data_IF_535210670305
#
_entry.id   IF_535210670305
#
_cell.length_a   1.000
_cell.length_b   1.000
_cell.length_c   1.000
_cell.angle_alpha   90.00
_cell.angle_beta   90.00
_cell.angle_gamma   90.00
#
_symmetry.space_group_name_H-M   'P 1'
#
loop_
_entity.id
_entity.type
_entity.pdbx_description
1 polymer ?
#
# COMPACT_ATOMS: atom_id res chain seq x y z
N UNK A 1 13.12 10.07 14.33
CA UNK A 1 11.19 10.22 14.05
C UNK A 1 11.72 9.16 12.45
N UNK A 2 12.91 8.68 12.08
CA UNK A 2 12.93 8.21 10.60
C UNK A 2 12.72 6.88 10.77
N UNK A 3 13.36 6.21 11.61
CA UNK A 3 13.35 5.04 11.76
C UNK A 3 11.92 4.28 11.49
N UNK A 4 10.94 4.95 12.72
CA UNK A 4 9.56 4.73 12.61
C UNK A 4 9.17 4.86 11.24
N UNK A 5 9.06 5.81 10.77
CA UNK A 5 8.57 6.26 9.18
C UNK A 5 9.53 5.46 8.21
N UNK A 6 10.43 4.86 8.41
CA UNK A 6 11.57 4.07 7.24
C UNK A 6 10.64 2.55 7.80
N UNK A 7 10.00 1.96 8.64
CA UNK A 7 9.67 0.88 9.27
C UNK A 7 8.29 0.94 8.40
N UNK A 8 7.41 2.14 8.86
CA UNK A 8 5.96 2.06 8.08
C UNK A 8 5.96 2.15 6.35
N UNK A 9 7.19 2.98 5.63
CA UNK A 9 7.28 2.83 4.42
C UNK A 9 7.76 1.82 3.93
N UNK A 10 8.61 0.81 4.73
CA UNK A 10 8.54 -0.59 4.58
C UNK A 10 7.58 -1.71 4.13
N UNK A 11 6.65 -1.10 4.78
CA UNK A 11 5.25 -2.03 5.25
C UNK A 11 4.81 -3.00 4.06
N UNK A 12 5.48 -4.74 4.15
CA UNK A 12 4.80 -5.35 3.27
C UNK A 12 5.51 -6.57 4.34
N UNK A 13 5.52 -6.40 5.94
CA UNK A 13 6.71 -7.13 6.50
C UNK A 13 5.73 -8.91 7.27
N UNK A 14 6.50 -9.58 5.96
CA UNK A 14 5.89 -11.20 6.47
C UNK A 14 6.67 -11.73 7.13
N UNK A 15 6.14 -12.74 8.50
CA UNK A 15 7.15 -13.19 9.28
C UNK A 15 6.54 -14.81 9.50
N UNK A 16 7.19 -15.88 9.54
CA UNK A 16 6.32 -17.31 9.92
C UNK A 16 4.96 -17.45 8.74
N UNK A 17 5.23 -16.90 7.61
CA UNK A 17 3.72 -17.33 6.95
C UNK A 17 2.82 -16.43 7.76
N UNK A 18 2.79 -15.42 8.38
CA UNK A 18 2.12 -14.05 8.52
C UNK A 18 2.16 -12.38 8.24
N UNK A 19 0.96 -12.37 7.81
CA UNK A 19 1.01 -10.94 7.53
C UNK A 19 1.17 -9.91 8.72
N UNK A 20 2.52 -9.04 8.77
CA UNK A 20 2.31 -8.58 10.09
C UNK A 20 1.43 -6.93 9.10
N UNK A 21 0.37 -6.81 10.22
CA UNK A 21 -0.18 -5.27 10.28
C UNK A 21 0.65 -4.57 11.20
N UNK A 22 1.02 -3.36 10.65
CA UNK A 22 1.58 -2.31 10.99
C UNK A 22 0.39 -0.80 10.73
N UNK A 23 -0.10 -0.51 11.75
CA UNK A 23 -0.83 0.68 11.81
C UNK A 23 -0.16 2.04 13.06
N UNK A 24 -0.27 2.94 12.47
CA UNK A 24 0.39 4.32 13.19
C UNK A 24 -0.55 4.76 14.52
N UNK A 25 0.26 4.93 15.70
CA UNK A 25 -0.81 5.49 16.59
C UNK A 25 -0.86 6.92 16.82
N UNK A 26 -1.64 7.23 16.75
CA UNK A 26 -2.49 8.75 16.85
C UNK A 26 -2.37 9.49 18.29
N UNK A 27 -0.94 10.43 18.67
CA UNK A 27 -0.67 11.17 19.71
C UNK A 27 0.72 10.99 20.43
N UNK A 28 1.46 11.65 20.61
CA UNK A 28 2.83 11.96 21.32
C UNK A 28 2.55 11.23 22.95
N UNK A 29 2.18 10.23 23.33
CA UNK A 29 2.46 9.84 24.48
C UNK A 29 1.30 10.14 25.79
N UNK A 30 0.76 10.91 25.04
CA UNK A 30 -0.67 11.60 26.26
C UNK A 30 -2.15 11.00 26.76
N UNK A 31 -2.89 11.44 27.31
CA UNK A 31 -4.06 10.14 27.78
C UNK A 31 -4.61 9.83 26.32
N UNK A 32 -4.24 11.32 25.17
CA UNK A 32 -4.83 10.83 23.91
C UNK A 32 -4.69 9.64 23.34
N UNK A 33 -3.44 9.04 23.36
CA UNK A 33 -2.67 8.22 22.60
C UNK A 33 -3.17 6.66 23.32
N UNK A 34 -3.76 7.17 24.60
CA UNK A 34 -4.54 5.51 25.39
C UNK A 34 -5.87 5.11 24.27
N UNK A 35 -6.70 6.78 24.44
CA UNK A 35 -7.73 6.32 23.43
C UNK A 35 -7.48 6.01 22.26
N UNK A 36 -6.36 6.53 21.38
CA UNK A 36 -5.89 5.75 20.30
C UNK A 36 -5.90 4.34 19.90
N UNK A 37 -5.30 3.94 20.76
CA UNK A 37 -4.61 2.45 20.70
C UNK A 37 -5.98 1.50 20.96
N UNK A 38 -7.06 2.37 21.86
CA UNK A 38 -8.49 1.40 21.60
C UNK A 38 -9.25 1.67 20.32
N UNK A 39 -9.22 2.68 19.85
CA UNK A 39 -9.70 2.87 18.51
C UNK A 39 -9.00 2.23 17.23
N UNK A 40 -8.06 2.18 17.36
CA UNK A 40 -7.26 1.70 16.48
C UNK A 40 -7.36 0.10 15.45
N UNK A 41 -7.85 0.29 14.47
CA UNK A 41 -8.08 -0.75 13.71
C UNK A 41 -7.14 -0.98 12.54
N UNK A 42 -7.02 -3.03 13.07
CA UNK A 42 -5.95 -3.18 12.07
C UNK A 42 -7.00 -4.16 10.52
N UNK A 43 -7.73 -3.33 9.99
CA UNK A 43 -8.19 -4.16 9.12
C UNK A 43 -7.87 -3.72 7.55
N UNK A 44 -6.49 -3.18 7.11
CA UNK A 44 -5.96 -3.22 6.43
C UNK A 44 -4.20 -3.00 5.80
N UNK A 45 -3.84 -3.23 4.83
CA UNK A 45 -2.71 -3.86 4.56
C UNK A 45 -2.28 -2.93 3.60
N UNK A 46 -1.10 -2.67 2.92
CA UNK A 46 -0.38 -2.04 1.56
C UNK A 46 0.35 -2.91 1.13
N UNK A 47 0.14 -3.25 -0.19
CA UNK A 47 0.38 -4.28 -1.33
C UNK A 47 1.11 -4.01 -2.45
N UNK A 48 2.54 -4.37 -2.49
CA UNK A 48 2.99 -3.48 -3.92
C UNK A 48 2.53 -4.81 -4.80
N UNK A 49 1.91 -3.92 -5.81
CA UNK A 49 0.57 -4.88 -7.25
C UNK A 49 1.75 -4.57 -8.15
N UNK A 50 1.74 -5.79 -9.09
CA UNK A 50 1.91 -5.41 -10.40
C UNK A 50 1.05 -5.97 -11.62
N UNK A 51 0.41 -4.89 -12.18
CA UNK A 51 -0.24 -5.13 -13.15
C UNK A 51 0.47 -5.15 -14.70
N UNK A 52 -0.56 -5.99 -15.49
CA UNK A 52 0.72 -6.49 -16.64
C UNK A 52 -0.58 -6.22 -17.63
N UNK A 53 0.35 -6.57 -19.12
CA UNK A 53 -0.58 -6.27 -20.15
C UNK A 53 -1.27 -5.00 -20.52
N UNK A 54 -0.52 -3.47 -19.59
CA UNK A 54 -0.88 -2.10 -19.66
C UNK A 54 -0.38 -2.34 -21.54
N UNK A 55 -1.12 -1.14 -22.56
CA UNK A 55 -0.07 -1.09 -23.49
C UNK A 55 0.70 -0.30 -23.29
N UNK A 56 1.74 -0.12 -23.90
CA UNK A 56 3.18 0.56 -23.61
C UNK A 56 2.71 2.08 -23.69
N UNK A 57 1.74 2.66 -24.38
CA UNK A 57 1.46 4.37 -24.42
C UNK A 57 0.74 4.49 -23.04
N UNK A 58 0.51 3.72 -21.87
CA UNK A 58 -0.42 3.15 -20.78
C UNK A 58 0.40 3.11 -19.46
N UNK A 59 1.62 3.18 -19.76
CA UNK A 59 2.62 3.47 -18.64
C UNK A 59 2.78 4.41 -18.07
N UNK A 60 1.61 5.42 -17.80
CA UNK A 60 2.05 6.57 -17.14
C UNK A 60 1.50 6.69 -15.36
N UNK A 61 2.11 7.28 -14.43
CA UNK A 61 1.77 7.20 -12.84
C UNK A 61 0.06 7.23 -13.00
N UNK A 62 -0.14 8.52 -13.81
CA UNK A 62 -2.10 8.80 -14.28
C UNK A 62 -2.77 7.30 -13.88
N UNK A 63 -2.02 6.23 -14.94
CA UNK A 63 -3.20 5.01 -15.57
C UNK A 63 -2.29 4.07 -14.12
N UNK A 64 -1.65 4.14 -13.52
CA UNK A 64 -1.38 3.55 -12.18
C UNK A 64 -2.33 3.36 -11.00
N UNK A 65 -2.46 4.63 -10.91
CA UNK A 65 -3.11 5.67 -9.92
C UNK A 65 -4.57 5.14 -10.77
N UNK A 66 -5.26 5.36 -11.94
CA UNK A 66 -6.34 4.73 -12.12
C UNK A 66 -6.90 3.37 -12.07
N UNK A 67 -5.40 2.88 -12.40
CA UNK A 67 -6.21 1.32 -12.55
C UNK A 67 -6.23 1.07 -10.85
N UNK A 68 -4.59 1.33 -9.99
CA UNK A 68 -4.83 0.68 -8.74
C UNK A 68 -5.98 1.10 -7.94
N UNK A 69 -6.87 2.80 -8.13
CA UNK A 69 -7.97 2.75 -7.47
C UNK A 69 -9.06 1.55 -7.70
N UNK A 70 -9.11 0.96 -9.00
CA UNK A 70 -9.98 0.10 -9.13
C UNK A 70 -9.73 -1.55 -8.09
N UNK A 71 -9.34 -1.50 -7.36
CA UNK A 71 -8.54 -2.15 -6.14
C UNK A 71 -8.69 -1.99 -5.07
N UNK A 72 -7.57 -0.79 -4.52
CA UNK A 72 -8.37 -0.34 -3.38
C UNK A 72 -7.43 1.17 -3.23
N UNK A 73 -7.08 1.39 -1.83
CA UNK A 73 -7.01 3.04 -1.86
C UNK A 73 -5.14 3.32 -2.11
N UNK A 74 -4.58 3.74 -3.39
CA UNK A 74 -3.89 4.03 -4.13
C UNK A 74 -2.30 4.53 -2.87
N UNK A 75 -1.43 4.34 -3.10
CA UNK A 75 -0.88 4.75 -1.86
C UNK A 75 0.75 5.70 -2.48
N UNK A 76 1.58 4.53 -3.37
CA UNK A 76 2.18 5.13 -4.10
C UNK A 76 1.99 4.65 -5.80
N UNK A 77 2.45 4.93 -7.11
CA UNK A 77 2.51 4.36 -8.34
C UNK A 77 4.40 4.53 -8.61
N UNK A 78 4.60 3.51 -8.46
CA UNK A 78 6.58 3.04 -9.06
C UNK A 78 6.68 3.59 -10.65
N UNK A 79 7.15 5.09 -10.96
CA UNK A 79 7.76 5.49 -12.12
C UNK A 79 8.90 5.84 -12.47
N UNK A 80 9.59 4.71 -12.01
CA UNK A 80 11.25 4.06 -12.02
C UNK A 80 11.82 5.64 -12.01
N UNK A 81 13.26 5.69 -12.32
CA UNK A 81 14.21 6.69 -12.34
C UNK A 81 13.20 8.13 -13.42
N UNK A 82 12.85 8.10 -14.20
CA UNK A 82 12.57 8.92 -15.24
C UNK A 82 11.39 9.50 -15.10
N UNK A 83 10.13 9.02 -14.01
CA UNK A 83 9.15 9.47 -14.29
C UNK A 83 7.85 8.69 -14.54
N UNK A 84 8.33 8.20 -16.00
CA UNK A 84 7.40 6.73 -16.84
C UNK A 84 8.00 5.73 -16.49
N UNK A 85 6.71 4.65 -15.71
CA UNK A 85 6.89 3.21 -15.63
C UNK A 85 7.37 2.91 -16.40
N UNK A 86 8.68 2.71 -16.84
CA UNK A 86 9.27 1.93 -18.23
C UNK A 86 9.38 0.57 -17.48
N UNK A 87 8.46 -0.47 -17.68
CA UNK A 87 8.63 -1.66 -17.57
C UNK A 87 7.49 -2.57 -18.14
N UNK A 88 7.92 -4.11 -17.89
CA UNK A 88 7.07 -4.98 -18.37
C UNK A 88 5.86 -4.89 -17.63
N UNK A 89 5.38 -4.43 -16.42
CA UNK A 89 4.12 -4.23 -15.89
C UNK A 89 4.24 -2.59 -14.83
N UNK A 90 3.00 -2.26 -14.63
CA UNK A 90 2.93 -1.06 -13.85
C UNK A 90 3.09 -1.90 -12.72
N UNK A 91 3.91 -1.10 -11.50
CA UNK A 91 3.59 -1.64 -10.16
C UNK A 91 3.35 -0.22 -9.15
N UNK A 92 2.03 -0.69 -8.58
CA UNK A 92 1.17 -0.06 -7.92
C UNK A 92 0.83 -0.53 -6.56
N UNK A 93 1.58 0.75 -5.31
CA UNK A 93 1.41 0.09 -4.00
C UNK A 93 0.12 0.31 -3.49
N UNK A 94 -1.05 -0.33 -2.96
CA UNK A 94 -2.58 -0.26 -2.93
C UNK A 94 -2.46 -0.98 -1.32
N UNK A 95 -3.00 0.22 -0.77
CA UNK A 95 -3.66 -0.10 0.88
C UNK A 95 -5.07 -0.64 0.75
N UNK A 96 -5.38 -2.51 0.52
CA UNK A 96 -6.09 -3.33 0.83
C UNK A 96 -6.82 -3.37 2.19
N UNK A 97 -8.28 -3.53 2.12
CA UNK A 97 -9.14 -3.90 3.40
C UNK A 97 -8.95 -5.67 3.23
N UNK A 98 -8.35 -5.96 4.61
CA UNK A 98 -8.29 -7.79 4.55
C UNK A 98 -9.42 -8.13 5.17
N UNK A 99 -10.61 -7.89 5.17
CA UNK A 99 -11.49 -8.19 5.80
C UNK A 99 -12.11 -8.65 4.57
N UNK A 100 -12.22 -8.28 3.36
CA UNK A 100 -12.63 -8.72 2.05
C UNK A 100 -11.90 -9.88 1.69
N UNK A 101 -11.97 -10.54 0.98
CA UNK A 101 -11.67 -11.38 0.22
C UNK A 101 -11.10 -10.40 -0.99
N UNK A 102 -9.65 -11.42 -1.55
CA UNK A 102 -9.19 -10.61 -2.38
C UNK A 102 -9.82 -10.80 -4.10
N UNK A 103 -9.99 -10.27 -4.92
CA UNK A 103 -10.37 -10.39 -6.25
C UNK A 103 -10.13 -11.38 -6.94
N UNK A 104 -10.43 -12.31 -7.37
CA UNK A 104 -10.31 -13.01 -8.35
C UNK A 104 -10.44 -13.25 -9.33
N UNK A 105 -9.92 -12.55 -10.82
CA UNK A 105 -10.28 -12.48 -11.88
C UNK A 105 -9.81 -13.67 -12.60
N UNK A 106 -10.77 -14.32 -13.22
CA UNK A 106 -10.55 -15.45 -13.87
C UNK A 106 -10.28 -15.39 -15.79
#
# INVERSE_FOLDING_TARGET
>A
MDDRRRVLSGALWYFDNALLMLEEPVGKGSIESILSIESMTFNSCEFWIQIYQVPFLCTSKEIGWFLGETIGFVVDVDGGLAGDCVGKFLRVRVRIDINKPLRQCL
#
